data_IF_822352708478
#
_entry.id   IF_822352708478
#
_cell.length_a   1.000
_cell.length_b   1.000
_cell.length_c   1.000
_cell.angle_alpha   90.00
_cell.angle_beta   90.00
_cell.angle_gamma   90.00
#
_symmetry.space_group_name_H-M   'P 1'
#
loop_
_entity.id
_entity.type
_entity.pdbx_description
1 polymer ?
#
# COMPACT_ATOMS: atom_id res chain seq x y z
N UNK A 1 14.61 8.51 -21.93
CA UNK A 1 14.23 8.13 -21.83
C UNK A 1 14.10 7.54 -20.97
N UNK A 2 13.49 7.53 -19.56
CA UNK A 2 13.19 6.88 -18.99
C UNK A 2 12.36 6.39 -18.40
N UNK A 3 11.62 6.62 -18.95
CA UNK A 3 10.91 6.04 -18.86
C UNK A 3 10.35 4.34 -17.93
N UNK A 4 11.40 4.00 -17.88
CA UNK A 4 11.68 3.02 -16.89
C UNK A 4 11.34 3.22 -16.01
N UNK A 5 11.04 4.54 -15.73
CA UNK A 5 10.40 4.35 -13.83
C UNK A 5 9.19 4.13 -14.09
N UNK A 6 8.59 3.81 -15.00
CA UNK A 6 7.33 3.60 -14.72
C UNK A 6 7.33 1.82 -14.35
N UNK A 7 8.20 1.19 -14.98
CA UNK A 7 8.46 -0.11 -14.89
C UNK A 7 8.39 -0.61 -13.23
N UNK A 8 8.97 0.43 -12.80
CA UNK A 8 9.22 0.26 -10.90
C UNK A 8 8.65 0.95 -10.50
N UNK A 9 7.19 1.39 -10.59
CA UNK A 9 5.98 1.58 -9.96
C UNK A 9 6.14 1.09 -8.92
N UNK A 10 5.95 1.03 -7.12
CA UNK A 10 4.88 0.10 -6.82
C UNK A 10 3.79 0.12 -6.66
N UNK A 11 3.10 -1.26 -6.21
CA UNK A 11 1.81 -1.81 -6.44
C UNK A 11 1.36 -1.22 -5.65
N UNK A 12 1.60 -0.20 -4.75
CA UNK A 12 0.88 0.63 -3.24
C UNK A 12 0.70 2.03 -3.82
N UNK A 13 -0.50 2.49 -4.04
CA UNK A 13 -0.87 3.75 -3.98
C UNK A 13 -0.81 4.28 -2.94
N UNK A 14 -0.34 5.44 -3.18
CA UNK A 14 0.43 6.81 -2.03
C UNK A 14 -0.92 7.88 -2.22
N UNK A 15 -1.95 8.00 -0.86
CA UNK A 15 -2.68 9.34 -1.06
C UNK A 15 -1.92 10.18 0.57
N UNK A 16 -1.29 11.14 0.32
CA UNK A 16 -0.68 12.14 0.66
C UNK A 16 -2.07 12.84 2.00
N UNK A 17 -2.31 12.81 3.20
CA UNK A 17 -3.19 13.48 3.78
C UNK A 17 -2.36 14.78 4.42
N UNK A 18 -1.39 14.67 4.47
CA UNK A 18 -0.81 16.23 5.77
C UNK A 18 0.70 16.01 5.30
N UNK A 19 1.61 16.90 5.59
CA UNK A 19 2.91 16.83 5.89
C UNK A 19 3.66 15.44 6.24
N UNK A 20 3.17 14.83 7.33
CA UNK A 20 4.05 13.65 7.92
C UNK A 20 3.11 12.23 7.62
N UNK A 21 1.77 12.67 7.35
CA UNK A 21 0.54 11.28 7.11
C UNK A 21 0.29 11.02 5.47
N UNK A 22 0.19 9.64 5.13
CA UNK A 22 -0.38 9.55 4.24
C UNK A 22 -1.62 8.32 4.26
N UNK A 23 -1.50 7.73 3.34
CA UNK A 23 -2.70 6.78 3.70
C UNK A 23 -2.09 5.41 2.47
N UNK A 24 -1.42 4.37 2.58
CA UNK A 24 -0.87 3.26 1.49
C UNK A 24 -2.34 2.15 1.24
N UNK A 25 -2.31 1.73 -0.05
CA UNK A 25 -3.36 0.85 -0.47
C UNK A 25 -2.93 -0.26 -1.69
N UNK A 26 -3.44 -1.30 -0.79
CA UNK A 26 -2.83 -2.09 -2.56
C UNK A 26 -3.63 -3.01 -2.00
N UNK A 27 -4.01 -3.58 -3.76
CA UNK A 27 -4.74 -4.77 -4.20
C UNK A 27 -4.07 -5.34 -4.08
N UNK A 28 -5.09 -6.87 -3.96
CA UNK A 28 -4.37 -8.24 -4.57
C UNK A 28 -5.34 -9.64 -4.54
N UNK A 29 -4.74 -10.57 -4.89
CA UNK A 29 -5.66 -11.60 -4.73
C UNK A 29 -5.64 -11.89 -3.76
N UNK A 30 -7.65 -12.38 -2.97
CA UNK A 30 -7.53 -12.57 -1.73
C UNK A 30 -8.02 -13.90 -1.81
N UNK A 31 -7.38 -14.78 -2.33
CA UNK A 31 -7.49 -16.25 -2.85
C UNK A 31 -6.22 -16.86 -1.95
N UNK A 32 -5.24 -16.12 -1.34
CA UNK A 32 -4.14 -17.18 -0.71
C UNK A 32 -3.72 -16.26 0.30
N UNK A 33 -3.42 -17.46 1.52
CA UNK A 33 -2.74 -16.05 2.56
C UNK A 33 -1.25 -15.87 2.31
N UNK A 34 -0.78 -16.34 1.65
CA UNK A 34 0.82 -15.72 1.20
C UNK A 34 0.56 -14.06 0.55
N UNK A 35 -0.72 -14.04 -0.62
CA UNK A 35 -0.85 -12.79 -1.21
C UNK A 35 -0.92 -11.71 -0.01
N UNK A 36 -1.82 -12.20 0.96
CA UNK A 36 -2.21 -11.32 2.11
C UNK A 36 -0.61 -10.84 2.91
N UNK A 37 0.16 -11.80 3.51
CA UNK A 37 1.58 -11.50 3.91
C UNK A 37 2.08 -10.87 2.88
N UNK A 38 2.45 -10.78 1.95
CA UNK A 38 3.25 -9.77 1.00
C UNK A 38 2.80 -8.37 0.49
N UNK A 39 1.30 -8.33 1.10
CA UNK A 39 0.96 -7.03 0.72
C UNK A 39 1.27 -6.50 2.01
N UNK A 40 1.35 -7.02 3.28
CA UNK A 40 1.79 -6.30 4.41
C UNK A 40 2.86 -5.80 4.26
N UNK A 41 3.93 -6.50 3.64
CA UNK A 41 5.02 -6.46 3.78
C UNK A 41 5.28 -5.32 2.39
N UNK A 42 4.36 -5.16 1.42
CA UNK A 42 4.40 -4.17 0.19
C UNK A 42 4.27 -2.80 0.91
N UNK A 43 3.39 -2.96 2.11
CA UNK A 43 2.33 -1.78 2.13
C UNK A 43 3.65 -0.98 3.39
N UNK A 44 4.57 -1.82 4.13
CA UNK A 44 5.81 -1.67 5.22
C UNK A 44 7.05 -1.07 3.97
N UNK A 45 7.33 -1.45 2.90
CA UNK A 45 8.13 -0.93 2.25
C UNK A 45 8.02 0.28 1.87
N UNK A 46 6.63 0.38 1.07
CA UNK A 46 6.61 1.76 0.52
C UNK A 46 6.48 2.23 1.39
N UNK A 47 6.19 2.33 3.09
CA UNK A 47 6.13 3.15 4.10
C UNK A 47 7.63 3.64 4.67
N UNK A 48 8.40 2.78 4.01
CA UNK A 48 9.69 3.33 4.59
C UNK A 48 10.52 4.18 3.56
N UNK A 49 9.78 4.08 1.95
CA UNK A 49 10.43 4.90 1.26
C UNK A 49 10.06 6.41 1.44
N UNK A 50 8.58 6.33 1.92
CA UNK A 50 8.07 7.48 1.22
C UNK A 50 8.61 8.22 2.72
N UNK A 51 9.01 7.72 4.06
CA UNK A 51 9.73 8.47 4.92
C UNK A 51 11.04 8.80 4.98
N UNK A 52 11.83 8.48 3.87
CA UNK A 52 13.34 8.07 3.16
C UNK A 52 14.29 9.33 4.28
N UNK A 53 13.55 10.63 3.82
CA UNK A 53 14.04 11.39 4.35
C UNK A 53 13.70 12.68 5.59
N UNK A 54 12.59 11.46 6.31
CA UNK A 54 11.90 12.50 7.06
C UNK A 54 11.74 11.88 8.38
N UNK A 55 12.22 10.44 8.70
CA UNK A 55 12.42 9.94 9.91
C UNK A 55 11.62 8.15 9.98
N UNK A 56 11.24 7.80 10.67
CA UNK A 56 10.83 6.28 10.74
C UNK A 56 9.57 6.30 10.73
N UNK A 57 8.87 5.13 9.42
CA UNK A 57 7.31 4.96 9.39
C UNK A 57 6.90 4.27 10.76
N UNK A 58 5.34 4.81 11.28
CA UNK A 58 4.70 3.97 12.19
C UNK A 58 3.48 4.34 11.47
N UNK A 59 2.71 3.25 11.91
CA UNK A 59 1.68 3.04 11.80
C UNK A 59 0.68 3.57 12.39
N UNK A 60 -0.16 4.63 11.63
CA UNK A 60 -0.78 5.58 12.32
C UNK A 60 -2.56 5.59 12.84
N UNK A 61 -3.08 4.27 12.03
CA UNK A 61 -4.19 4.20 12.10
C UNK A 61 -4.47 2.80 11.68
N UNK A 62 -5.98 2.54 11.81
CA UNK A 62 -6.47 1.04 11.62
C UNK A 62 -5.92 0.77 9.88
N UNK A 63 -5.90 -0.50 10.08
CA UNK A 63 -5.54 -1.44 9.29
C UNK A 63 -7.05 -1.76 8.87
N UNK A 64 -7.13 -1.53 7.38
CA UNK A 64 -8.91 -1.86 6.56
C UNK A 64 -8.59 -2.81 5.41
N UNK A 65 -9.28 -3.49 5.56
CA UNK A 65 -9.35 -4.58 4.40
C UNK A 65 -10.52 -4.98 4.10
N UNK A 66 -10.90 -4.54 2.57
CA UNK A 66 -11.91 -4.44 1.93
C UNK A 66 -12.34 -5.35 0.74
N UNK A 67 -13.49 -5.67 0.60
CA UNK A 67 -13.18 -6.38 -1.04
C UNK A 67 -13.46 -5.27 -1.84
N UNK A 68 -12.70 -5.33 -3.27
CA UNK A 68 -13.00 -4.74 -4.51
C UNK A 68 -14.00 -5.00 -4.86
N UNK A 69 -15.00 -3.64 -5.50
CA UNK A 69 -16.44 -4.30 -6.24
C UNK A 69 -16.18 -5.07 -7.76
N UNK A 70 -16.52 -6.35 -7.50
CA UNK A 70 -16.51 -6.74 -9.21
C UNK A 70 -17.46 -6.36 -9.88
N UNK A 71 -17.00 -5.51 -10.73
CA UNK A 71 -17.45 -4.27 -11.48
C UNK A 71 -17.12 -5.05 -13.20
N UNK A 72 -15.86 -5.90 -12.90
CA UNK A 72 -15.38 -6.01 -14.12
C UNK A 72 -15.09 -7.55 -13.87
N UNK A 73 -15.40 -8.29 -15.76
CA UNK A 73 -15.92 -10.13 -15.88
C UNK A 73 -14.42 -10.57 -14.98
N UNK A 74 -13.36 -9.71 -15.37
CA UNK A 74 -12.37 -10.24 -14.85
C UNK A 74 -12.04 -11.11 -13.89
N UNK A 75 -12.43 -9.58 -12.94
CA UNK A 75 -12.22 -9.76 -11.95
C UNK A 75 -12.64 -10.40 -11.03
N UNK A 76 -14.33 -11.37 -11.52
CA UNK A 76 -14.79 -11.53 -10.89
C UNK A 76 -14.62 -13.41 -10.43
N UNK A 77 -13.47 -13.56 -11.25
CA UNK A 77 -12.91 -14.64 -10.90
C UNK A 77 -12.47 -15.09 -9.89
N UNK A 78 -11.30 -13.99 -9.69
CA UNK A 78 -11.15 -14.05 -8.10
C UNK A 78 -11.19 -13.08 -7.25
N UNK A 79 -11.46 -13.39 -5.94
CA UNK A 79 -11.29 -12.46 -5.21
C UNK A 79 -10.82 -10.85 -5.12
N UNK A 80 -10.79 -9.63 -4.90
CA UNK A 80 -9.71 -8.84 -4.95
C UNK A 80 -9.93 -8.25 -3.77
N UNK A 81 -8.61 -8.04 -2.77
CA UNK A 81 -8.98 -7.20 -1.48
C UNK A 81 -8.24 -5.51 -1.92
N UNK A 82 -8.64 -5.08 -1.08
CA UNK A 82 -7.91 -3.80 -0.76
C UNK A 82 -7.63 -3.75 0.51
N UNK A 83 -6.11 -3.71 0.81
CA UNK A 83 -5.75 -3.42 2.15
C UNK A 83 -5.35 -2.36 2.11
N UNK A 84 -5.47 -1.00 3.44
CA UNK A 84 -5.16 0.44 3.26
C UNK A 84 -4.80 0.12 4.67
N UNK A 85 -3.44 1.42 5.01
CA UNK A 85 -3.09 1.85 6.44
C UNK A 85 -2.68 3.45 6.23
N UNK A 86 -3.10 3.79 7.35
CA UNK A 86 -2.20 5.38 7.38
C UNK A 86 -0.81 4.79 8.21
N UNK A 87 -0.12 6.16 7.85
CA UNK A 87 0.85 6.03 8.49
C UNK A 87 1.95 7.24 8.42
N UNK A 88 2.22 7.71 9.18
CA UNK A 88 3.06 8.57 9.76
C UNK A 88 4.94 8.44 9.56
N UNK A 89 5.75 9.46 9.99
CA UNK A 89 7.04 9.61 10.01
C UNK A 89 7.13 10.06 10.78
N UNK A 90 7.96 9.72 11.78
CA UNK A 90 8.22 9.95 13.20
C UNK A 90 9.46 10.49 13.28
N UNK A 91 10.22 11.64 13.57
CA UNK A 91 11.20 11.90 13.01
C UNK A 91 12.51 11.13 14.30
N UNK A 92 13.65 10.53 13.52
CA UNK A 92 14.26 9.67 14.26
C UNK A 92 15.52 10.68 15.14
N UNK A 93 15.69 9.96 16.25
CA UNK A 93 16.36 10.37 17.46
C UNK A 93 18.06 9.88 17.15
#
# INVERSE_FOLDING_TARGET
MFPLLLALASPVSVQPIDADRFRLTIIYGGDHLTAHAQALIELASEARRQCRNRGEPVSAGSLELNEVPKTDTAARKKGRLSLSEEWRCVPAR
#
